data_IF_790764232412
#
_entry.id   IF_790764232412
#
_cell.length_a   1.000
_cell.length_b   1.000
_cell.length_c   1.000
_cell.angle_alpha   90.00
_cell.angle_beta   90.00
_cell.angle_gamma   90.00
#
_symmetry.space_group_name_H-M   'P 1'
#
loop_
_entity.id
_entity.type
_entity.pdbx_description
1 polymer ?
#
# COMPACT_ATOMS: atom_id res chain seq x y z
N UNK A 1 -10.48 -16.04 25.64
CA UNK A 1 -10.44 -16.18 24.38
C UNK A 1 -10.98 -14.58 23.71
N UNK A 2 -9.37 -14.35 23.47
CA UNK A 2 -9.07 -13.13 22.35
C UNK A 2 -10.01 -13.23 21.24
N UNK A 3 -10.87 -12.96 20.51
CA UNK A 3 -11.72 -12.28 19.79
C UNK A 3 -10.48 -12.31 18.58
N UNK A 4 -9.48 -13.17 17.77
CA UNK A 4 -9.08 -13.25 16.37
C UNK A 4 -9.96 -12.25 15.75
N UNK A 5 -9.53 -10.99 15.10
CA UNK A 5 -10.32 -10.09 14.44
C UNK A 5 -9.44 -10.36 13.22
N UNK A 6 -9.65 -11.15 12.40
CA UNK A 6 -8.76 -12.14 11.36
C UNK A 6 -10.15 -11.31 9.97
N UNK A 7 -10.56 -9.77 10.30
CA UNK A 7 -11.41 -9.09 9.17
C UNK A 7 -11.23 -9.55 8.11
N UNK A 8 -12.52 -10.45 7.87
CA UNK A 8 -12.88 -10.99 6.08
C UNK A 8 -12.10 -10.30 5.53
N UNK A 9 -11.36 -10.94 4.16
CA UNK A 9 -10.83 -10.51 3.17
C UNK A 9 -9.61 -9.41 2.39
N UNK A 10 -9.30 -8.34 3.13
CA UNK A 10 -8.48 -7.09 3.01
C UNK A 10 -7.75 -7.20 4.07
N UNK A 11 -6.49 -7.39 3.77
CA UNK A 11 -5.66 -7.69 5.17
C UNK A 11 -4.97 -6.44 5.07
N UNK A 12 -4.56 -5.78 6.33
CA UNK A 12 -4.15 -4.28 6.18
C UNK A 12 -3.20 -3.87 5.41
N UNK A 13 -1.88 -4.76 5.16
CA UNK A 13 -0.87 -4.49 4.28
C UNK A 13 -1.32 -4.52 2.68
N UNK A 14 -2.01 -4.45 1.92
CA UNK A 14 -2.87 -4.50 0.98
C UNK A 14 -3.70 -3.14 1.03
N UNK A 15 -4.50 -3.15 1.62
CA UNK A 15 -5.05 -1.78 2.16
C UNK A 15 -3.84 -0.72 2.34
N UNK A 16 -2.77 -0.38 2.89
CA UNK A 16 -2.25 0.40 3.56
C UNK A 16 -1.20 0.40 1.78
N UNK A 17 -1.05 -0.45 0.96
CA UNK A 17 -0.25 -0.48 0.11
C UNK A 17 -1.05 0.40 -1.28
N UNK A 18 -2.51 0.06 -1.48
CA UNK A 18 -3.27 0.78 -1.82
C UNK A 18 -3.63 2.24 -2.03
N UNK A 19 -3.40 2.55 -0.40
CA UNK A 19 -3.04 4.34 0.20
C UNK A 19 -1.80 4.88 -0.38
N UNK A 20 -0.83 3.75 -0.53
CA UNK A 20 0.68 4.53 -0.68
C UNK A 20 0.77 4.62 -2.51
N UNK A 21 -0.05 3.92 -3.13
CA UNK A 21 0.52 4.21 -4.84
C UNK A 21 -1.11 5.29 -4.92
N UNK A 22 -1.74 5.58 -4.32
CA UNK A 22 -2.85 6.46 -4.48
C UNK A 22 -2.03 8.07 -4.04
N UNK A 23 -1.82 7.77 -3.03
CA UNK A 23 -0.75 9.41 -2.52
C UNK A 23 0.05 9.80 -3.34
N UNK A 24 1.09 8.65 -3.24
CA UNK A 24 2.46 8.76 -4.38
C UNK A 24 1.70 9.62 -6.04
N UNK A 25 1.19 8.61 -6.45
CA UNK A 25 0.39 9.17 -7.64
C UNK A 25 -0.04 11.08 -7.74
N UNK A 26 -1.16 11.08 -6.74
CA UNK A 26 -1.10 13.10 -6.18
C UNK A 26 0.09 13.37 -6.04
N UNK A 27 0.48 13.02 -5.69
CA UNK A 27 2.06 13.61 -5.69
C UNK A 27 2.54 13.96 -6.81
N UNK A 28 3.25 13.01 -7.72
CA UNK A 28 3.21 13.04 -8.88
C UNK A 28 2.60 14.21 -9.28
N UNK A 29 1.13 14.41 -10.14
CA UNK A 29 0.49 15.01 -10.35
C UNK A 29 0.59 16.55 -9.67
N UNK A 30 0.90 16.40 -8.17
CA UNK A 30 1.11 17.76 -7.26
C UNK A 30 2.61 18.57 -8.33
N UNK A 31 3.51 17.36 -8.28
CA UNK A 31 4.90 17.69 -9.13
C UNK A 31 4.91 18.10 -10.71
N UNK A 32 3.86 18.39 -10.90
CA UNK A 32 3.47 18.40 -12.42
C UNK A 32 2.74 20.11 -12.69
N UNK A 33 2.39 20.25 -11.72
CA UNK A 33 1.76 21.54 -11.67
C UNK A 33 2.31 23.06 -10.79
N UNK A 34 3.33 22.30 -9.62
CA UNK A 34 4.56 22.93 -9.14
C UNK A 34 5.97 22.75 -9.21
N UNK A 35 6.63 23.58 -9.51
CA UNK A 35 7.99 23.49 -9.91
C UNK A 35 8.93 23.55 -9.11
N UNK A 36 8.51 23.94 -7.52
CA UNK A 36 9.67 23.45 -6.60
C UNK A 36 8.55 22.27 -6.10
N UNK A 37 7.95 21.10 -6.01
CA UNK A 37 7.57 19.86 -6.47
C UNK A 37 7.98 19.29 -7.23
N UNK A 38 8.13 19.39 -8.36
CA UNK A 38 8.74 18.53 -9.50
C UNK A 38 10.06 17.71 -8.97
N UNK A 39 10.77 18.82 -8.35
CA UNK A 39 12.10 18.09 -7.76
C UNK A 39 12.11 16.64 -6.79
N UNK A 40 11.05 16.53 -5.90
CA UNK A 40 10.64 15.43 -5.54
C UNK A 40 9.69 14.25 -6.01
N UNK A 41 9.56 14.28 -7.42
CA UNK A 41 9.12 13.46 -8.68
C UNK A 41 9.73 12.40 -8.48
N UNK A 42 11.04 11.72 -8.30
CA UNK A 42 11.57 10.93 -8.12
C UNK A 42 11.25 10.25 -6.86
N UNK A 43 11.77 10.88 -5.45
CA UNK A 43 10.85 10.33 -4.31
C UNK A 43 9.52 9.89 -4.30
N UNK A 44 8.22 10.20 -4.89
CA UNK A 44 7.04 10.28 -5.30
C UNK A 44 6.85 8.71 -5.98
N UNK A 45 7.88 8.50 -6.81
CA UNK A 45 7.81 7.08 -7.12
C UNK A 45 8.46 6.21 -6.66
N UNK A 46 9.21 6.75 -5.86
CA UNK A 46 9.80 5.89 -4.60
C UNK A 46 8.28 5.48 -3.78
N UNK A 47 7.61 6.39 -3.59
CA UNK A 47 6.44 6.00 -2.31
C UNK A 47 5.47 4.78 -2.62
N UNK A 48 5.26 5.51 -4.52
CA UNK A 48 4.45 4.37 -5.30
C UNK A 48 5.18 2.50 -4.92
N UNK A 49 6.92 2.63 -5.76
CA UNK A 49 7.65 1.53 -5.37
C UNK A 49 7.13 0.53 -3.82
N UNK A 50 7.10 1.66 -2.86
CA UNK A 50 6.78 1.01 -1.42
C UNK A 50 5.77 0.44 -1.37
N UNK A 51 4.38 1.38 -2.06
CA UNK A 51 3.10 1.02 -1.63
C UNK A 51 2.93 -0.44 -2.89
N UNK A 52 3.71 -0.52 -3.61
CA UNK A 52 3.61 -1.96 -4.26
C UNK A 52 4.38 -2.72 -3.88
N UNK A 53 5.43 -3.00 -2.71
CA UNK A 53 5.93 -3.83 -2.20
C UNK A 53 5.07 -4.31 -0.95
N UNK A 54 4.68 -3.37 -0.09
CA UNK A 54 3.47 -3.79 0.86
C UNK A 54 2.58 -4.12 0.24
N UNK A 55 2.07 -4.09 -1.35
CA UNK A 55 0.87 -5.70 -1.36
C UNK A 55 1.33 -6.64 -1.65
N UNK A 56 2.46 -6.82 -2.22
CA UNK A 56 3.06 -8.11 -2.19
C UNK A 56 3.44 -8.65 -1.04
N UNK A 57 3.56 -8.17 0.03
CA UNK A 57 3.67 -8.57 1.08
C UNK A 57 2.60 -9.23 2.04
N UNK A 58 1.48 -8.47 1.59
CA UNK A 58 -0.01 -8.45 2.20
C UNK A 58 -0.23 -9.47 1.57
N UNK A 59 -0.33 -9.75 0.56
CA UNK A 59 -0.79 -10.92 -0.75
C UNK A 59 0.08 -12.21 -0.49
N UNK A 60 1.66 -12.04 -0.17
CA UNK A 60 2.43 -13.51 0.55
C UNK A 60 1.72 -13.59 2.11
N UNK A 61 1.68 -12.24 2.76
CA UNK A 61 0.63 -12.94 3.91
C UNK A 61 -0.26 -13.86 4.10
N UNK A 62 -1.41 -13.43 3.31
CA UNK A 62 -3.03 -13.66 2.96
C UNK A 62 -2.67 -15.04 2.13
N UNK A 63 -1.69 -15.52 1.46
CA UNK A 63 -1.34 -17.25 0.99
C UNK A 63 -0.92 -17.98 1.81
N UNK A 64 -0.44 -17.50 2.75
CA UNK A 64 0.07 -18.58 3.94
C UNK A 64 -0.63 -18.79 4.88
N UNK A 65 -1.42 -18.03 5.08
CA UNK A 65 -2.36 -18.19 5.86
C UNK A 65 -4.39 -18.72 5.24
N UNK A 66 -3.68 -19.82 4.77
CA UNK A 66 -5.58 -19.98 4.45
C UNK A 66 -6.12 -21.27 5.02
N UNK A 67 -6.34 -21.57 6.42
CA UNK A 67 -6.67 -22.27 7.48
C UNK A 67 -6.66 -21.61 8.63
N UNK A 68 -7.88 -20.94 9.21
CA UNK A 68 -8.33 -21.04 9.83
C UNK A 68 -10.05 -20.23 9.73
N UNK A 69 -10.39 -21.52 9.11
CA UNK A 69 -12.02 -21.97 8.87
C UNK A 69 -12.37 -22.58 10.44
N UNK A 70 -12.39 -21.76 11.23
CA UNK A 70 -13.35 -22.00 12.77
C UNK A 70 -15.00 -21.73 12.51
#
# INVERSE_FOLDING_TARGET
>A
MIINMVGNGLNGEIISGISLIVFGTLLVLFGIVNPVAALLIPADILIICIGLAVIVIGVFTNRKNPLIHY
#
